data_IF_150565759101
#
_entry.id   IF_150565759101
#
_cell.length_a   1.000
_cell.length_b   1.000
_cell.length_c   1.000
_cell.angle_alpha   90.00
_cell.angle_beta   90.00
_cell.angle_gamma   90.00
#
_symmetry.space_group_name_H-M   'P 1'
#
loop_
_entity.id
_entity.type
_entity.pdbx_description
1 polymer ?
#
# COMPACT_ATOMS: atom_id res chain seq x y z
N UNK A 1 5.97 25.18 -6.24
CA UNK A 1 6.68 24.03 -7.38
C UNK A 1 6.89 22.80 -6.18
N UNK A 2 5.88 22.13 -7.21
CA UNK A 2 5.21 20.63 -6.57
C UNK A 2 6.82 20.01 -6.79
N UNK A 3 7.21 19.39 -5.52
CA UNK A 3 8.40 18.14 -5.26
C UNK A 3 8.13 17.15 -6.32
N UNK A 4 9.37 16.79 -6.97
CA UNK A 4 9.10 16.00 -8.56
C UNK A 4 8.60 14.00 -7.13
N UNK A 5 8.52 13.63 -6.23
CA UNK A 5 8.78 12.80 -5.08
C UNK A 5 7.73 13.55 -3.96
N UNK A 6 6.79 12.51 -3.48
CA UNK A 6 6.54 12.80 -2.06
C UNK A 6 7.57 13.01 -1.01
N UNK A 7 6.98 14.08 -0.16
CA UNK A 7 8.29 14.19 1.62
C UNK A 7 8.52 12.82 1.79
N UNK A 8 7.34 11.66 2.07
CA UNK A 8 7.80 10.60 2.52
C UNK A 8 7.53 9.73 1.33
N UNK A 9 8.31 8.60 1.18
CA UNK A 9 8.26 7.57 -0.18
C UNK A 9 8.68 6.56 0.52
N UNK A 10 7.64 5.16 0.09
CA UNK A 10 7.77 3.54 0.62
C UNK A 10 7.59 2.88 -0.68
N UNK A 11 8.99 1.81 -0.87
CA UNK A 11 9.02 1.30 -2.10
C UNK A 11 8.25 -0.20 -1.88
N UNK A 12 7.82 -0.91 -3.25
CA UNK A 12 7.29 -2.09 -2.82
C UNK A 12 7.53 -2.79 -3.84
N UNK A 13 7.40 -4.16 -4.16
CA UNK A 13 8.77 -4.96 -5.30
C UNK A 13 7.36 -5.81 -5.38
N UNK A 14 6.73 -5.56 -6.96
CA UNK A 14 6.02 -6.15 -7.50
C UNK A 14 6.08 -7.45 -8.16
N UNK A 15 5.09 -8.35 -7.59
CA UNK A 15 4.94 -9.95 -8.84
C UNK A 15 4.14 -9.59 -10.10
N UNK A 16 4.39 -10.42 -10.54
CA UNK A 16 3.31 -10.05 -12.43
C UNK A 16 2.04 -9.60 -11.80
N UNK A 17 1.08 -11.14 -10.84
CA UNK A 17 0.20 -11.09 -10.81
C UNK A 17 -0.17 -9.59 -9.99
N UNK A 18 0.58 -9.02 -8.56
CA UNK A 18 0.22 -7.73 -8.29
C UNK A 18 0.57 -6.58 -9.17
N UNK A 19 1.13 -6.56 -9.86
CA UNK A 19 1.35 -5.33 -11.27
C UNK A 19 -0.36 -5.57 -12.11
N UNK A 20 -0.33 -6.78 -12.84
CA UNK A 20 -1.33 -6.75 -13.18
C UNK A 20 -3.01 -6.36 -12.93
N UNK A 21 -3.04 -6.73 -11.09
CA UNK A 21 -4.38 -6.49 -10.41
C UNK A 21 -4.09 -4.86 -10.36
N UNK A 22 -2.78 -3.78 -9.83
CA UNK A 22 -2.46 -2.62 -9.44
C UNK A 22 -2.61 -1.84 -11.06
N UNK A 23 -1.94 -2.39 -12.09
CA UNK A 23 -2.72 -2.06 -13.05
C UNK A 23 -4.56 -1.93 -13.82
N UNK A 24 -5.03 -3.24 -13.12
CA UNK A 24 -6.61 -2.68 -13.53
C UNK A 24 -6.90 -1.83 -12.39
N UNK A 25 -6.49 -1.51 -11.34
CA UNK A 25 -6.94 -0.66 -10.25
C UNK A 25 -6.54 0.95 -11.01
N UNK A 26 -5.51 1.27 -11.03
CA UNK A 26 -5.34 2.48 -12.07
C UNK A 26 -6.36 3.02 -12.96
N UNK A 27 -6.51 2.00 -13.54
CA UNK A 27 -7.56 2.44 -14.69
C UNK A 27 -9.53 2.20 -14.43
N UNK A 28 -9.34 1.98 -12.90
CA UNK A 28 -10.82 2.21 -12.68
C UNK A 28 -11.30 3.34 -12.81
N UNK A 29 -12.53 4.06 -13.25
CA UNK A 29 -12.83 5.35 -12.84
C UNK A 29 -13.25 5.20 -11.07
N UNK A 30 -12.57 6.21 -10.74
CA UNK A 30 -13.39 6.48 -9.28
C UNK A 30 -14.08 7.65 -8.75
N UNK A 31 -15.18 7.46 -7.88
CA UNK A 31 -15.83 8.98 -7.91
C UNK A 31 -15.46 9.33 -6.39
N UNK A 32 -14.90 10.73 -6.13
CA UNK A 32 -14.16 11.37 -5.23
C UNK A 32 -15.63 11.98 -3.95
N UNK A 33 -15.23 11.42 -3.08
CA UNK A 33 -15.71 11.91 -2.03
C UNK A 33 -14.97 12.48 -0.64
N UNK A 34 -15.82 13.72 -0.27
CA UNK A 34 -15.46 13.54 1.75
C UNK A 34 -14.03 12.61 2.30
N UNK A 35 -14.56 11.34 2.11
CA UNK A 35 -14.31 10.27 2.65
C UNK A 35 -13.88 9.33 1.76
N UNK A 36 -13.83 9.41 0.94
CA UNK A 36 -12.83 8.84 -0.46
C UNK A 36 -12.87 9.49 -1.39
N UNK A 37 -11.37 9.91 -1.08
CA UNK A 37 -10.30 10.25 -1.94
C UNK A 37 -8.64 10.51 -2.34
N UNK A 38 -8.16 10.58 -2.97
CA UNK A 38 -6.69 10.39 -3.47
C UNK A 38 -5.99 9.39 -2.16
N UNK A 39 -5.87 10.19 -0.95
CA UNK A 39 -5.62 9.29 0.28
C UNK A 39 -5.90 8.07 0.87
N UNK A 40 -7.25 8.23 0.17
CA UNK A 40 -8.05 6.95 0.83
C UNK A 40 -7.96 5.57 -0.14
N UNK A 41 -7.85 5.93 -1.50
CA UNK A 41 -7.52 5.22 -2.69
C UNK A 41 -6.36 4.23 -2.27
N UNK A 42 -5.16 5.41 -2.00
CA UNK A 42 -4.20 4.75 -1.95
C UNK A 42 -3.67 3.45 -0.32
N UNK A 43 -4.55 4.04 0.30
CA UNK A 43 -4.60 3.24 1.53
C UNK A 43 -5.46 1.78 1.03
N UNK A 44 -6.54 2.23 0.48
CA UNK A 44 -7.20 1.14 -0.09
C UNK A 44 -6.48 -0.22 -1.15
N UNK A 45 -6.32 0.62 -1.72
CA UNK A 45 -4.94 -0.53 -3.08
C UNK A 45 -3.52 -0.70 -2.48
N UNK A 46 -3.18 -0.56 -1.57
CA UNK A 46 -1.78 -0.79 -0.64
C UNK A 46 -2.73 -1.74 0.30
N UNK A 47 -3.61 -2.11 0.86
CA UNK A 47 -4.67 -2.92 1.54
C UNK A 47 -4.95 -4.24 0.94
N UNK A 48 -5.49 -3.77 -0.42
CA UNK A 48 -5.81 -4.91 -1.34
C UNK A 48 -4.90 -5.38 -1.96
N UNK A 49 -3.50 -4.96 -1.92
CA UNK A 49 -2.32 -5.49 -2.82
C UNK A 49 -1.39 -6.49 -1.98
N UNK A 50 -1.28 -5.70 -0.66
CA UNK A 50 -0.21 -6.29 -0.16
C UNK A 50 -0.45 -6.73 1.59
N UNK A 51 -2.08 -6.49 1.36
CA UNK A 51 -2.19 -6.70 3.22
C UNK A 51 -1.45 -6.15 4.09
N UNK A 52 -1.11 -4.63 4.03
CA UNK A 52 -0.19 -4.00 4.55
C UNK A 52 -0.60 -3.09 5.32
N UNK A 53 -0.90 -2.19 5.99
CA UNK A 53 -1.12 -1.06 6.45
C UNK A 53 -0.54 0.24 6.32
N UNK A 54 -0.30 0.61 5.20
CA UNK A 54 -0.65 2.41 5.07
C UNK A 54 -1.94 2.30 5.19
N UNK A 55 -1.87 3.47 6.25
CA UNK A 55 -2.96 4.14 7.23
C UNK A 55 -3.20 5.02 6.47
N UNK A 56 -4.56 6.04 6.03
CA UNK A 56 -4.95 7.22 5.64
C UNK A 56 -5.97 7.62 6.65
N UNK A 57 -6.74 6.47 7.70
CA UNK A 57 -7.55 7.17 8.81
C UNK A 57 -7.35 8.05 9.68
N UNK A 58 -7.91 8.84 9.56
CA UNK A 58 -8.26 9.97 10.41
C UNK A 58 -9.56 9.93 11.98
N UNK A 59 -9.22 10.62 12.44
CA UNK A 59 -10.79 11.25 13.73
C UNK A 59 -11.85 11.51 12.68
N UNK A 60 -13.15 11.19 12.89
CA UNK A 60 -14.41 10.43 12.12
C UNK A 60 -14.37 9.81 10.74
N UNK A 61 -13.36 9.08 10.50
CA UNK A 61 -13.64 8.83 9.11
C UNK A 61 -13.20 9.79 7.98
N UNK A 62 -12.67 10.59 7.62
CA UNK A 62 -11.40 11.56 7.32
C UNK A 62 -10.60 10.99 6.74
N UNK A 63 -10.44 10.40 5.69
CA UNK A 63 -8.70 10.20 5.17
C UNK A 63 -7.90 11.33 4.76
N UNK A 64 -6.88 11.89 5.56
CA UNK A 64 -5.82 12.52 5.18
C UNK A 64 -4.47 12.43 4.45
N UNK A 65 -4.15 12.96 3.43
CA UNK A 65 -2.46 12.98 2.93
C UNK A 65 -1.62 13.29 4.19
N UNK A 66 -2.08 13.76 5.14
CA UNK A 66 -1.41 14.07 6.68
C UNK A 66 -0.78 12.47 6.92
N UNK A 67 -2.02 11.85 7.37
CA UNK A 67 -1.96 10.94 7.46
C UNK A 67 -1.70 9.39 7.20
N UNK A 68 -1.56 9.98 5.79
CA UNK A 68 -0.82 8.83 5.18
C UNK A 68 0.59 9.13 4.99
N UNK A 69 1.11 10.36 5.05
CA UNK A 69 2.76 10.23 4.62
C UNK A 69 3.08 10.13 6.69
N UNK A 70 2.47 10.47 7.43
CA UNK A 70 2.90 9.77 8.53
C UNK A 70 2.94 8.30 9.24
N UNK A 71 1.90 7.55 8.05
CA UNK A 71 1.76 6.27 8.42
C UNK A 71 3.29 5.72 7.32
N UNK A 72 3.72 6.28 6.51
CA UNK A 72 4.79 6.17 5.43
C UNK A 72 5.51 6.03 6.39
N UNK A 73 6.05 7.32 6.99
CA UNK A 73 6.92 7.84 7.71
C UNK A 73 7.29 6.76 9.27
N UNK A 74 6.38 6.34 9.57
CA UNK A 74 6.44 5.78 10.41
C UNK A 74 7.27 3.75 10.17
N UNK A 75 6.52 3.64 9.42
CA UNK A 75 6.94 2.43 8.63
C UNK A 75 8.39 2.16 7.80
N UNK A 76 8.79 3.50 7.36
CA UNK A 76 10.26 3.81 6.94
C UNK A 76 11.51 3.79 8.14
N UNK A 77 10.55 4.53 9.53
CA UNK A 77 11.55 3.94 10.46
C UNK A 77 11.52 2.86 11.02
N UNK A 78 10.51 1.99 10.86
CA UNK A 78 10.72 0.69 11.15
C UNK A 78 11.41 -0.11 10.47
N UNK A 79 10.99 -0.07 8.88
CA UNK A 79 11.99 -0.93 8.01
C UNK A 79 11.99 -0.02 6.70
N UNK A 80 13.39 0.91 7.10
CA UNK A 80 13.47 1.47 5.32
C UNK A 80 13.68 0.44 3.82
N UNK A 81 12.90 1.30 3.16
CA UNK A 81 12.70 1.14 1.77
C UNK A 81 13.82 2.04 0.71
N UNK A 82 14.03 1.26 -0.43
CA UNK A 82 14.38 2.24 -1.42
C UNK A 82 14.34 1.53 -3.04
N UNK A 83 14.96 1.88 -4.03
CA UNK A 83 14.54 1.69 -5.30
C UNK A 83 15.37 0.60 -5.27
N UNK A 84 16.33 0.22 -4.83
CA UNK A 84 17.59 -1.01 -4.59
C UNK A 84 16.93 -1.76 -4.18
N UNK A 85 16.66 -1.46 -2.71
CA UNK A 85 15.78 -2.47 -1.70
C UNK A 85 14.34 -2.47 -1.30
N UNK A 86 13.74 -2.61 -2.26
CA UNK A 86 12.10 -2.63 -1.83
C UNK A 86 11.29 -3.29 -1.39
N UNK A 87 10.22 -3.51 -0.51
CA UNK A 87 9.68 -4.21 0.50
C UNK A 87 9.08 -5.56 -0.65
N UNK A 88 9.89 -6.60 -0.10
CA UNK A 88 8.75 -7.97 -1.12
C UNK A 88 7.93 -8.35 -0.08
N UNK A 89 6.74 -7.95 -0.86
CA UNK A 89 5.56 -8.85 0.07
C UNK A 89 5.17 -9.84 -1.34
N UNK A 90 5.12 -11.05 -0.48
CA UNK A 90 4.94 -12.64 -0.69
C UNK A 90 3.20 -13.22 0.02
N UNK A 91 2.32 -13.09 -0.94
CA UNK A 91 1.69 -13.58 -0.37
C UNK A 91 1.53 -15.02 0.55
N UNK A 92 1.56 -15.10 1.40
CA UNK A 92 1.75 -15.96 2.44
C UNK A 92 0.24 -16.90 2.01
N UNK A 93 0.45 -17.78 0.97
CA UNK A 93 -0.50 -18.90 1.19
C UNK A 93 -0.33 -19.74 2.57
N UNK A 94 -1.41 -19.89 3.08
CA UNK A 94 -0.95 -20.65 4.39
C UNK A 94 -1.38 -22.08 3.94
N UNK A 95 -0.16 -22.64 3.23
CA UNK A 95 -0.35 -24.35 3.51
C UNK A 95 -0.17 -24.63 4.53
N UNK A 96 -1.40 -24.90 5.01
CA UNK A 96 -1.62 -25.82 6.16
C UNK A 96 -1.20 -26.82 5.47
N UNK A 97 -0.48 -27.56 6.23
CA UNK A 97 0.40 -28.77 6.31
C UNK A 97 0.13 -29.82 5.10
N UNK A 98 0.84 -29.52 3.90
CA UNK A 98 1.17 -31.28 3.22
C UNK A 98 2.07 -31.89 4.25
N UNK A 99 1.25 -32.52 5.43
CA UNK A 99 2.10 -33.58 5.69
C UNK A 99 2.29 -34.69 4.57
N UNK A 100 3.26 -35.05 4.16
CA UNK A 100 3.95 -36.02 3.63
C UNK A 100 3.63 -37.25 4.50
N UNK A 101 2.40 -37.96 4.12
CA UNK A 101 3.04 -39.67 4.97
C UNK A 101 3.82 -40.07 4.12
N UNK A 102 4.57 -40.84 5.12
CA UNK A 102 6.31 -41.99 4.76
C UNK A 102 5.15 -43.14 4.66
#
# INVERSE_FOLDING_TARGET
>A
MEPSRGIENRYYALTLIQYMKLKDLINTTEHWFYTNNCSSWVSEVVKKLYKTEVDADDWFGIETPRELSGSIWLLERKEPTSVDNPKVIVWRSTRRGYRRVK
#
